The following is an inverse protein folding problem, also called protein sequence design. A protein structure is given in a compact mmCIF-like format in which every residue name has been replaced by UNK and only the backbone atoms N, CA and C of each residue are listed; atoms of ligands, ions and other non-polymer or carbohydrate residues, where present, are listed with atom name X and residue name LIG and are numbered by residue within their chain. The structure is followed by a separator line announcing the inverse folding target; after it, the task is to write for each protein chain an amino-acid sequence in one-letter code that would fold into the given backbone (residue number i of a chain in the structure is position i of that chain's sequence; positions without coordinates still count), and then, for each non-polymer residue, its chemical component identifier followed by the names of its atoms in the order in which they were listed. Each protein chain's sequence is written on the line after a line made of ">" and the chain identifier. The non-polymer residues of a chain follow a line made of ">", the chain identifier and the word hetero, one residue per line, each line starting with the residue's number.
data_IF_292535040271
#
_entry.id   IF_292535040271
#
_cell.length_a   1.000
_cell.length_b   1.000
_cell.length_c   1.000
_cell.angle_alpha   90.00
_cell.angle_beta   90.00
_cell.angle_gamma   90.00
#
_symmetry.space_group_name_H-M   'P 1'
#
loop_
_entity.id
_entity.type
_entity.pdbx_description
1 polymer ?
#
# COMPACT_ATOMS: atom_id res chain seq x y z
N UNK A 1 -1.62 -26.25 -0.92
CA UNK A 1 -2.11 -26.12 -2.16
C UNK A 1 -0.74 -24.63 -2.70
N UNK A 2 0.32 -25.39 -3.70
CA UNK A 2 1.06 -24.69 -3.91
C UNK A 2 0.65 -23.91 -5.14
N UNK A 3 1.47 -22.44 -5.81
CA UNK A 3 1.11 -22.03 -7.06
C UNK A 3 0.78 -22.77 -8.27
N UNK A 4 1.20 -23.47 -8.48
CA UNK A 4 1.28 -24.64 -9.75
C UNK A 4 -0.23 -25.26 -9.64
N UNK A 5 -0.27 -26.10 -8.37
CA UNK A 5 -1.55 -26.56 -8.53
C UNK A 5 -2.80 -26.02 -8.54
N UNK A 6 -2.78 -24.29 -8.42
CA UNK A 6 -3.54 -23.49 -8.49
C UNK A 6 -3.85 -22.92 -10.56
N UNK A 7 -2.46 -23.30 -11.08
CA UNK A 7 -2.87 -22.71 -12.31
C UNK A 7 -3.35 -24.05 -13.08
N UNK A 8 -2.58 -24.94 -12.51
CA UNK A 8 -3.29 -26.19 -13.49
C UNK A 8 -4.85 -26.54 -13.11
N UNK A 9 -5.16 -26.16 -12.55
CA UNK A 9 -6.68 -26.19 -11.96
C UNK A 9 -7.60 -25.30 -12.77
N UNK A 10 -6.95 -23.97 -12.35
CA UNK A 10 -7.68 -22.68 -12.74
C UNK A 10 -7.55 -22.01 -14.32
N UNK A 11 -5.98 -22.57 -15.04
CA UNK A 11 -5.43 -21.81 -16.03
C UNK A 11 -4.45 -20.82 -15.49
N UNK A 12 -3.46 -20.23 -16.61
CA UNK A 12 -3.14 -18.76 -16.44
C UNK A 12 -4.06 -17.70 -16.19
N UNK A 13 -3.52 -16.79 -14.95
CA UNK A 13 -4.15 -15.85 -15.10
C UNK A 13 -4.29 -14.57 -15.85
N UNK A 14 -5.86 -14.34 -16.36
CA UNK A 14 -5.66 -12.98 -17.38
C UNK A 14 -4.18 -11.86 -17.42
N UNK A 15 -4.27 -10.86 -18.00
CA UNK A 15 -3.38 -10.01 -17.56
C UNK A 15 -4.48 -8.84 -16.99
N UNK A 16 -5.71 -9.10 -16.98
CA UNK A 16 -6.10 -8.04 -16.00
C UNK A 16 -5.83 -8.35 -14.76
N UNK A 17 -5.76 -9.65 -14.26
CA UNK A 17 -5.79 -10.21 -12.74
C UNK A 17 -4.29 -9.46 -12.53
N UNK A 18 -3.35 -9.94 -13.51
CA UNK A 18 -1.78 -9.65 -13.03
C UNK A 18 -2.01 -8.15 -12.62
N UNK A 19 -2.28 -7.18 -14.08
CA UNK A 19 -1.98 -5.59 -13.67
C UNK A 19 -3.12 -5.64 -12.55
N UNK A 20 -3.50 -5.74 -11.24
CA UNK A 20 -4.30 -5.99 -10.27
C UNK A 20 -3.23 -5.67 -8.95
N UNK A 21 -2.06 -6.34 -9.58
CA UNK A 21 -1.32 -6.05 -8.75
C UNK A 21 0.00 -4.85 -8.91
N UNK A 22 0.06 -3.80 -7.99
CA UNK A 22 0.56 -3.07 -8.19
C UNK A 22 1.56 -3.07 -7.02
N UNK A 23 3.32 -3.45 -7.02
CA UNK A 23 4.23 -3.64 -6.54
C UNK A 23 4.48 -2.23 -6.14
N UNK A 24 4.61 -1.17 -6.20
CA UNK A 24 5.17 0.28 -6.55
C UNK A 24 4.33 1.33 -6.64
N UNK A 25 4.77 2.29 -6.29
CA UNK A 25 4.06 3.62 -5.99
C UNK A 25 3.90 4.41 -7.05
N UNK A 26 3.10 4.16 -7.80
CA UNK A 26 2.69 5.30 -9.26
C UNK A 26 2.10 6.38 -9.10
N UNK A 27 1.73 7.11 -10.11
CA UNK A 27 1.84 8.38 -10.41
C UNK A 27 0.48 8.73 -9.64
N UNK A 28 -0.77 8.06 -9.67
CA UNK A 28 -1.62 8.11 -9.00
C UNK A 28 -1.48 8.16 -7.41
N UNK A 29 -1.16 7.48 -7.14
CA UNK A 29 -0.48 7.21 -5.36
C UNK A 29 0.48 8.45 -5.40
N UNK A 30 1.19 8.95 -6.37
CA UNK A 30 1.66 10.07 -5.82
C UNK A 30 0.91 11.33 -5.40
N UNK A 31 -0.07 11.64 -6.28
CA UNK A 31 -0.97 12.15 -6.29
C UNK A 31 -2.16 12.51 -5.01
N UNK A 32 -2.15 10.76 -4.95
CA UNK A 32 -3.16 10.90 -3.45
C UNK A 32 -2.24 11.78 -2.56
N UNK A 33 -1.01 11.14 -2.24
CA UNK A 33 -0.04 11.65 -1.26
C UNK A 33 0.10 13.16 -1.14
N UNK A 34 0.24 13.70 -1.96
CA UNK A 34 0.47 15.33 -2.29
C UNK A 34 -1.00 16.17 -1.96
N UNK A 35 -2.14 15.66 -2.33
CA UNK A 35 -3.36 16.09 -2.07
C UNK A 35 -4.10 15.45 -0.45
N UNK A 36 -3.60 14.44 0.10
CA UNK A 36 -3.59 14.47 1.10
C UNK A 36 -3.86 15.22 2.57
N UNK A 37 -4.69 15.75 3.06
CA UNK A 37 -4.44 16.97 4.00
C UNK A 37 -4.08 16.04 5.62
N UNK A 38 -3.61 15.11 5.71
CA UNK A 38 -2.78 14.67 7.19
C UNK A 38 -2.26 13.34 6.62
N UNK A 39 -1.53 12.63 7.62
CA UNK A 39 -0.93 11.33 7.36
C UNK A 39 -1.19 10.88 8.94
N UNK A 40 -1.56 9.51 9.22
CA UNK A 40 -1.00 8.90 10.56
C UNK A 40 0.29 8.05 10.18
N UNK A 41 0.83 8.05 11.22
CA UNK A 41 2.26 7.46 11.54
C UNK A 41 2.66 7.06 13.01
N UNK A 42 2.30 5.74 12.77
CA UNK A 42 2.84 4.29 14.07
C UNK A 42 4.39 4.13 13.85
N UNK A 43 5.15 4.72 14.86
CA UNK A 43 6.08 4.07 15.72
C UNK A 43 6.78 3.38 17.17
N UNK A 44 7.20 2.64 16.36
CA UNK A 44 7.36 1.62 17.71
C UNK A 44 8.13 2.04 18.40
N UNK A 45 8.65 1.73 20.14
CA UNK A 45 9.72 2.39 21.02
C UNK A 45 10.55 1.31 20.73
N UNK A 46 12.13 1.43 21.77
CA UNK A 46 12.82 -0.06 21.72
C UNK A 46 12.56 -1.33 22.24
N UNK A 47 10.75 -1.04 23.31
CA UNK A 47 10.22 -2.04 24.39
C UNK A 47 8.62 -2.59 23.33
N UNK A 48 8.38 -2.04 22.29
CA UNK A 48 7.58 -2.28 21.05
C UNK A 48 6.42 -1.53 21.56
N UNK A 49 6.09 -0.63 22.27
CA UNK A 49 4.59 0.26 22.15
C UNK A 49 4.88 0.92 21.34
N UNK A 50 3.75 0.97 20.23
CA UNK A 50 3.45 1.45 19.02
C UNK A 50 2.75 2.94 19.97
N UNK A 51 3.18 3.88 19.88
CA UNK A 51 2.54 4.99 19.82
C UNK A 51 1.89 5.81 18.62
N UNK A 52 0.60 5.82 17.82
CA UNK A 52 0.01 6.69 16.89
C UNK A 52 -0.60 7.90 17.03
N UNK A 53 0.00 9.06 16.57
CA UNK A 53 -0.40 10.28 16.78
C UNK A 53 -0.83 10.66 15.43
N UNK A 54 -1.90 11.32 14.99
CA UNK A 54 -2.42 11.54 13.68
C UNK A 54 -1.45 13.17 13.18
N UNK A 55 -0.85 12.97 12.49
CA UNK A 55 0.47 14.34 12.22
C UNK A 55 -0.72 15.07 11.09
N UNK A 56 -0.96 16.14 10.90
CA UNK A 56 -1.34 17.04 10.08
C UNK A 56 -0.67 17.47 9.30
N UNK A 57 -0.30 17.60 7.67
CA UNK A 57 0.16 18.10 7.66
C UNK A 57 -0.24 19.60 7.11
N UNK A 58 0.51 20.36 6.82
CA UNK A 58 0.48 21.97 6.69
C UNK A 58 0.98 22.01 5.05
N UNK A 59 -0.34 22.47 4.62
CA UNK A 59 0.17 23.28 2.82
C UNK A 59 0.59 24.55 3.19
N UNK A 60 2.07 24.37 3.05
CA UNK A 60 2.61 25.77 2.62
C UNK A 60 2.18 26.68 1.84
N UNK A 61 2.20 27.68 2.39
CA UNK A 61 2.02 29.28 1.78
C UNK A 61 3.10 29.48 0.95
#
# INVERSE_FOLDING_TARGET
>A
MSPAEVHARLGEPEAMVKAKIQDHIDEYFRLFIAHSPFLSMATADAEGRADCSPVATTRGS
#
